data_IF_368908834614
#
_entry.id   IF_368908834614
#
_cell.length_a   1.000
_cell.length_b   1.000
_cell.length_c   1.000
_cell.angle_alpha   90.00
_cell.angle_beta   90.00
_cell.angle_gamma   90.00
#
_symmetry.space_group_name_H-M   'P 1'
#
loop_
_entity.id
_entity.type
_entity.pdbx_description
1 polymer ?
#
# COMPACT_ATOMS: atom_id res chain seq x y z
N UNK A 1 2.63 -1.67 -4.32
CA UNK A 1 1.99 -2.11 -2.90
C UNK A 1 0.24 -2.12 -2.58
N UNK A 2 -0.31 -1.19 -3.17
CA UNK A 2 -1.63 -0.83 -3.30
C UNK A 2 -2.54 -1.43 -4.24
N UNK A 3 -2.21 -2.13 -5.37
CA UNK A 3 -3.15 -2.59 -6.33
C UNK A 3 -2.84 -4.25 -5.32
N UNK A 4 -2.44 -4.98 -4.60
CA UNK A 4 -2.66 -6.15 -4.02
C UNK A 4 -4.12 -6.31 -3.33
N UNK A 5 -3.86 -5.47 -2.35
CA UNK A 5 -4.86 -5.46 -1.61
C UNK A 5 -6.46 -5.22 -2.14
N UNK A 6 -6.29 -4.62 -3.22
CA UNK A 6 -7.95 -4.52 -3.82
C UNK A 6 -8.35 -4.51 -5.18
N UNK A 7 -7.31 -5.88 -5.83
CA UNK A 7 -7.47 -6.16 -6.92
C UNK A 7 -6.55 -7.83 -6.93
N UNK A 8 -6.79 -8.54 -8.04
CA UNK A 8 -5.98 -9.77 -8.15
C UNK A 8 -4.67 -9.21 -9.25
N UNK A 9 -3.41 -9.96 -8.67
CA UNK A 9 -2.33 -9.51 -9.48
C UNK A 9 -2.04 -10.96 -9.81
N UNK A 10 -1.82 -10.74 -11.29
CA UNK A 10 -1.13 -11.95 -12.08
C UNK A 10 0.08 -11.58 -12.01
N UNK A 11 1.49 -11.76 -12.13
CA UNK A 11 2.85 -11.55 -11.71
C UNK A 11 3.36 -12.10 -14.10
N UNK A 12 2.77 -13.29 -14.01
CA UNK A 12 2.62 -13.94 -15.58
C UNK A 12 2.67 -13.16 -16.51
N UNK A 13 0.89 -12.51 -16.17
CA UNK A 13 -0.30 -11.78 -17.27
C UNK A 13 0.68 -10.04 -16.96
N UNK A 14 1.19 -9.52 -16.26
CA UNK A 14 1.80 -8.78 -16.39
C UNK A 14 3.10 -8.50 -16.65
N UNK A 15 3.25 -9.61 -16.91
CA UNK A 15 5.39 -9.84 -17.66
C UNK A 15 5.82 -8.98 -16.76
N UNK A 16 5.93 -8.48 -15.04
CA UNK A 16 6.83 -7.86 -14.49
C UNK A 16 7.95 -8.60 -14.36
N UNK A 17 9.33 -7.82 -14.18
CA UNK A 17 10.19 -8.28 -13.64
C UNK A 17 10.95 -8.24 -12.35
N UNK A 18 9.90 -7.33 -11.31
CA UNK A 18 9.57 -7.49 -9.94
C UNK A 18 8.13 -6.85 -9.65
N UNK A 19 7.96 -7.12 -8.47
CA UNK A 19 6.46 -6.92 -7.46
C UNK A 19 6.86 -6.56 -6.34
N UNK A 20 6.70 -5.62 -5.66
CA UNK A 20 6.88 -5.54 -4.14
C UNK A 20 5.29 -5.06 -3.48
N UNK A 21 5.13 -6.02 -2.74
CA UNK A 21 3.69 -5.33 -1.56
C UNK A 21 4.32 -5.67 -0.11
N UNK A 22 2.99 -4.72 0.71
CA UNK A 22 3.53 -5.01 1.86
C UNK A 22 2.19 -5.71 2.87
N UNK A 23 2.56 -6.49 3.70
CA UNK A 23 1.50 -7.10 4.26
C UNK A 23 0.50 -6.12 5.40
N UNK A 24 0.90 -5.30 6.35
CA UNK A 24 0.45 -4.07 6.27
C UNK A 24 -0.97 -3.53 5.79
N UNK A 25 -0.74 -3.81 4.73
CA UNK A 25 -1.64 -2.82 3.69
C UNK A 25 -2.98 -3.64 3.00
N UNK A 26 -2.54 -5.16 3.18
CA UNK A 26 -3.53 -6.19 3.22
C UNK A 26 -4.17 -7.06 4.06
N UNK A 27 -4.68 -6.18 5.26
CA UNK A 27 -4.99 -7.00 6.73
C UNK A 27 -3.93 -7.74 7.06
N UNK A 28 -2.90 -7.49 6.79
CA UNK A 28 -1.32 -8.38 7.29
C UNK A 28 -0.96 -7.45 8.60
N UNK A 29 0.04 -8.39 9.27
CA UNK A 29 0.92 -7.60 10.39
C UNK A 29 1.84 -6.51 9.48
N UNK A 30 2.36 -5.35 10.38
CA UNK A 30 3.44 -4.49 10.26
C UNK A 30 4.61 -5.28 10.32
N UNK A 31 5.87 -5.29 9.78
CA UNK A 31 6.99 -5.39 9.11
C UNK A 31 7.18 -6.58 8.14
N UNK A 32 6.23 -7.13 7.64
CA UNK A 32 6.67 -8.06 6.84
C UNK A 32 5.89 -8.00 5.33
N UNK A 33 6.37 -7.94 4.19
CA UNK A 33 6.09 -7.96 2.86
C UNK A 33 7.14 -8.89 2.17
N UNK A 34 6.50 -8.64 0.77
CA UNK A 34 7.11 -9.54 -0.56
C UNK A 34 7.80 -9.06 -1.59
N UNK A 35 8.94 -9.35 -2.08
CA UNK A 35 9.74 -8.85 -3.15
C UNK A 35 9.31 -9.99 -3.79
N UNK A 36 8.71 -10.14 -5.35
CA UNK A 36 8.90 -11.08 -6.37
C UNK A 36 9.83 -10.65 -7.24
N UNK A 37 10.16 -11.63 -7.99
CA UNK A 37 11.30 -11.43 -9.00
C UNK A 37 11.52 -12.50 -10.18
N UNK A 38 11.32 -12.33 -11.28
CA UNK A 38 11.99 -13.58 -12.08
C UNK A 38 13.48 -14.22 -11.54
N UNK A 39 13.18 -15.28 -11.85
CA UNK A 39 14.32 -16.23 -11.10
C UNK A 39 15.61 -16.15 -11.58
N UNK A 40 15.85 -15.93 -12.36
CA UNK A 40 17.14 -15.77 -13.72
C UNK A 40 17.36 -14.03 -13.37
N UNK A 41 16.47 -13.07 -12.64
CA UNK A 41 17.05 -11.98 -12.26
C UNK A 41 17.70 -11.67 -11.07
N UNK A 42 16.71 -12.79 -10.21
CA UNK A 42 17.27 -12.75 -8.84
C UNK A 42 18.37 -13.57 -8.92
N UNK A 43 19.35 -14.67 -9.53
CA UNK A 43 20.49 -15.48 -9.73
C UNK A 43 21.19 -14.37 -9.96
N UNK A 44 21.07 -13.15 -10.98
CA UNK A 44 22.01 -12.64 -11.26
C UNK A 44 22.45 -11.46 -10.39
N UNK A 45 21.62 -10.99 -9.24
CA UNK A 45 21.62 -9.63 -8.60
C UNK A 45 22.58 -10.35 -7.67
N UNK A 46 23.36 -8.99 -6.97
CA UNK A 46 24.26 -9.39 -6.02
C UNK A 46 22.97 -9.20 -4.29
N UNK A 47 23.59 -9.60 -3.38
CA UNK A 47 22.49 -9.75 -1.93
C UNK A 47 23.13 -7.68 -1.88
N UNK A 48 21.79 -7.87 -1.02
CA UNK A 48 22.32 -6.16 -0.52
C UNK A 48 22.44 -6.16 0.85
N UNK A 49 22.09 -7.05 2.00
CA UNK A 49 22.20 -7.53 2.63
C UNK A 49 23.04 -9.18 3.21
N UNK A 50 23.58 -8.72 4.01
CA UNK A 50 24.63 -10.04 4.54
C UNK A 50 24.67 -10.64 6.16
N UNK A 51 24.51 -11.84 5.75
CA UNK A 51 24.19 -12.71 7.27
C UNK A 51 24.44 -14.13 7.53
N UNK A 52 23.74 -14.53 8.49
CA UNK A 52 23.56 -16.17 8.91
C UNK A 52 22.05 -16.42 7.79
N UNK A 53 22.24 -17.92 7.51
CA UNK A 53 21.05 -18.38 6.71
C UNK A 53 20.82 -18.50 5.11
N UNK A 54 21.82 -17.40 4.86
CA UNK A 54 21.80 -16.57 3.21
C UNK A 54 23.38 -17.03 2.53
N UNK A 55 24.17 -17.74 3.67
CA UNK A 55 25.65 -17.70 2.85
C UNK A 55 25.71 -19.00 2.79
N UNK A 56 26.79 -19.78 1.47
CA UNK A 56 27.12 -21.20 1.22
C UNK A 56 28.13 -21.35 1.44
N UNK A 57 29.15 -20.77 1.38
CA UNK A 57 30.57 -20.37 2.08
C UNK A 57 31.14 -19.15 2.47
N UNK A 58 31.93 -18.70 3.39
CA UNK A 58 33.15 -17.79 4.01
C UNK A 58 34.21 -17.83 4.01
N UNK A 59 34.95 -17.10 3.40
CA UNK A 59 36.21 -16.90 3.08
C UNK A 59 36.78 -15.81 3.77
N UNK A 60 37.85 -15.07 4.50
CA UNK A 60 38.75 -14.30 4.48
C UNK A 60 38.04 -12.96 3.88
N UNK A 61 38.65 -13.29 2.23
CA UNK A 61 38.36 -12.41 0.96
C UNK A 61 36.72 -12.41 0.12
N UNK A 62 35.96 -13.45 0.80
CA UNK A 62 34.99 -13.83 -0.59
C UNK A 62 33.83 -14.72 -0.12
N UNK A 63 32.94 -15.00 -0.15
CA UNK A 63 31.84 -15.47 0.03
C UNK A 63 31.04 -16.00 -1.18
N UNK A 64 30.64 -17.02 -0.98
CA UNK A 64 28.78 -17.68 -1.96
C UNK A 64 27.72 -17.66 -1.47
N UNK A 65 26.90 -17.51 -2.52
CA UNK A 65 25.14 -17.24 -1.93
C UNK A 65 24.55 -18.66 -2.19
N UNK A 66 23.26 -19.35 -1.24
CA UNK A 66 22.51 -19.86 -1.53
C UNK A 66 21.55 -19.15 -2.49
N UNK A 67 21.18 -20.13 -3.06
CA UNK A 67 19.78 -20.18 -4.55
C UNK A 67 18.70 -19.09 -4.08
N UNK A 68 18.34 -18.23 -4.61
CA UNK A 68 17.37 -17.48 -4.25
C UNK A 68 16.03 -18.17 -3.83
N UNK A 69 15.34 -18.05 -2.75
CA UNK A 69 14.65 -16.63 -2.37
C UNK A 69 15.64 -16.48 -1.28
N UNK A 70 16.54 -17.72 -0.94
CA UNK A 70 17.77 -17.36 0.50
C UNK A 70 18.67 -17.06 0.78
N UNK A 71 19.00 -15.91 -0.62
CA UNK A 71 19.98 -15.81 -0.70
C UNK A 71 20.36 -14.30 -0.71
N UNK A 72 18.81 -13.42 -0.49
CA UNK A 72 18.23 -12.25 0.13
C UNK A 72 17.46 -12.64 1.29
N UNK A 73 17.45 -13.50 2.32
CA UNK A 73 16.91 -13.68 3.69
C UNK A 73 18.10 -13.60 4.28
N UNK A 74 18.51 -12.69 5.11
CA UNK A 74 19.56 -12.59 6.32
C UNK A 74 19.17 -12.84 7.42
N UNK A 75 19.67 -14.17 7.99
CA UNK A 75 19.51 -14.20 9.79
C UNK A 75 17.89 -14.75 9.97
N UNK A 76 17.47 -15.16 10.68
CA UNK A 76 16.16 -15.37 11.50
C UNK A 76 15.34 -14.77 11.03
N UNK A 77 14.24 -15.21 10.06
CA UNK A 77 13.53 -14.50 9.49
C UNK A 77 12.08 -13.76 10.34
N UNK A 78 11.29 -13.11 10.49
CA UNK A 78 10.16 -12.58 10.83
C UNK A 78 8.91 -13.77 11.10
N UNK A 79 9.26 -14.79 11.41
CA UNK A 79 8.43 -15.96 11.20
C UNK A 79 6.80 -15.67 11.79
N UNK A 80 6.53 -15.12 12.80
CA UNK A 80 4.84 -14.74 13.73
C UNK A 80 4.49 -13.57 12.38
N UNK A 81 5.51 -12.87 11.87
CA UNK A 81 5.42 -11.78 10.22
C UNK A 81 4.23 -12.95 8.88
N UNK A 82 5.20 -13.31 9.14
CA UNK A 82 4.88 -14.77 7.46
C UNK A 82 3.89 -15.62 8.15
N UNK A 83 3.37 -15.92 8.69
CA UNK A 83 2.29 -16.90 9.30
C UNK A 83 1.36 -15.79 9.13
N UNK A 84 1.19 -14.47 9.85
CA UNK A 84 0.02 -13.55 10.30
C UNK A 84 -0.24 -13.23 8.29
N UNK A 85 0.83 -12.96 7.78
CA UNK A 85 0.28 -12.34 5.90
C UNK A 85 -0.27 -13.71 5.70
N UNK A 86 0.08 -15.26 5.75
CA UNK A 86 -0.40 -15.80 5.29
C UNK A 86 -1.90 -16.18 5.96
N UNK A 87 -2.12 -15.96 6.81
CA UNK A 87 -3.54 -15.99 7.41
C UNK A 87 -4.48 -14.46 6.77
N UNK A 88 -3.87 -13.15 6.16
CA UNK A 88 -4.40 -12.23 6.07
C UNK A 88 -4.57 -12.73 4.17
N UNK A 89 -3.55 -13.24 3.88
CA UNK A 89 -4.01 -14.25 2.35
C UNK A 89 -5.35 -14.45 2.61
N UNK A 90 -5.41 -16.03 3.37
CA UNK A 90 -6.67 -16.55 3.28
C UNK A 90 -7.68 -16.15 3.22
N UNK A 91 -7.72 -15.00 4.23
CA UNK A 91 -8.68 -13.85 4.99
C UNK A 91 -8.92 -12.92 3.80
N UNK A 92 -8.46 -12.49 2.89
CA UNK A 92 -8.77 -11.83 1.25
C UNK A 92 -9.42 -13.01 0.53
N UNK A 93 -8.75 -13.63 0.13
CA UNK A 93 -9.54 -14.88 -0.39
C UNK A 93 -10.55 -15.65 -0.41
N UNK A 94 -10.74 -15.71 1.26
CA UNK A 94 -12.24 -16.00 1.44
C UNK A 94 -13.39 -14.76 1.09
N UNK A 95 -12.76 -13.42 1.16
CA UNK A 95 -13.70 -12.56 0.82
C UNK A 95 -14.19 -12.43 -0.59
N UNK A 96 -12.84 -12.44 -1.15
CA UNK A 96 -12.71 -12.65 -2.43
C UNK A 96 -12.90 -10.79 -3.77
N UNK A 97 -11.92 -11.09 -4.08
CA UNK A 97 -11.49 -9.48 -4.77
C UNK A 97 -12.49 -9.13 -5.67
N UNK A 98 -13.75 -9.68 -5.95
CA UNK A 98 -15.11 -9.40 -7.22
C UNK A 98 -16.01 -8.29 -5.93
N UNK A 99 -15.69 -9.17 -4.80
CA UNK A 99 -16.51 -8.52 -3.38
C UNK A 99 -15.69 -6.99 -3.15
N UNK A 100 -14.26 -7.45 -3.21
CA UNK A 100 -13.71 -5.85 -2.69
C UNK A 100 -13.43 -5.09 -3.33
N UNK A 101 -13.55 -5.11 -4.63
CA UNK A 101 -13.41 -4.22 -5.93
C UNK A 101 -14.93 -3.40 -6.12
N UNK A 102 -15.95 -4.23 -6.15
CA UNK A 102 -17.44 -3.48 -6.14
C UNK A 102 -17.47 -2.94 -4.68
N UNK A 103 -17.17 -3.03 -3.83
CA UNK A 103 -17.09 -2.17 -2.68
C UNK A 103 -16.33 -0.94 -2.63
N UNK A 104 -15.18 -1.03 -2.68
CA UNK A 104 -14.11 0.10 -3.13
C UNK A 104 -14.73 1.14 -4.03
N UNK A 105 -15.56 0.60 -5.43
CA UNK A 105 -16.07 1.13 -6.13
C UNK A 105 -17.17 2.16 -5.16
N UNK A 106 -18.03 1.51 -4.89
CA UNK A 106 -19.15 2.27 -4.16
C UNK A 106 -18.94 3.22 -3.63
N UNK A 107 -18.09 2.78 -2.32
CA UNK A 107 -17.36 3.55 -1.19
C UNK A 107 -16.84 5.22 -1.84
N UNK A 108 -16.14 4.76 -2.94
CA UNK A 108 -15.40 5.91 -3.83
C UNK A 108 -16.63 6.84 -4.68
N UNK A 109 -17.52 6.26 -5.37
CA UNK A 109 -18.36 6.97 -5.63
C UNK A 109 -19.32 7.55 -5.21
N UNK A 110 -19.80 6.95 -4.26
CA UNK A 110 -20.51 7.97 -2.76
C UNK A 110 -19.54 8.78 -2.62
N UNK A 111 -18.21 8.66 -1.83
CA UNK A 111 -17.42 9.82 -1.36
C UNK A 111 -17.29 10.89 -2.38
N UNK A 112 -17.01 10.92 -3.89
CA UNK A 112 -16.69 11.71 -4.57
C UNK A 112 -18.26 12.66 -5.06
N UNK A 113 -19.17 11.65 -4.66
CA UNK A 113 -20.77 12.40 -4.91
C UNK A 113 -20.93 13.41 -3.60
N UNK A 114 -20.72 12.79 -2.00
CA UNK A 114 -21.15 13.69 -1.34
C UNK A 114 -19.48 14.82 -1.54
N UNK A 115 -18.51 14.72 -1.32
CA UNK A 115 -17.61 15.68 -1.33
C UNK A 115 -17.56 17.07 -2.61
N UNK A 116 -18.60 16.53 -3.81
CA UNK A 116 -18.82 17.45 -4.48
C UNK A 116 -19.95 18.39 -4.59
N UNK A 117 -20.83 18.15 -3.10
CA UNK A 117 -21.75 19.23 -2.39
C UNK A 117 -21.02 19.62 -1.64
N UNK A 118 -19.81 19.56 -1.07
CA UNK A 118 -19.39 21.06 -0.16
C UNK A 118 -18.67 22.23 -0.87
N UNK A 119 -18.56 23.04 -0.92
CA UNK A 119 -18.29 24.01 -1.58
C UNK A 119 -16.62 24.03 -0.66
N UNK A 120 -15.77 24.81 -1.62
CA UNK A 120 -14.67 25.10 -0.88
C UNK A 120 -13.58 23.88 -1.06
N UNK A 121 -14.57 22.27 -1.54
CA UNK A 121 -13.38 21.34 -1.65
C UNK A 121 -12.68 21.04 -2.76
N UNK A 122 -11.59 21.03 -3.29
CA UNK A 122 -10.30 20.84 -4.62
C UNK A 122 -10.39 19.44 -4.24
N UNK A 123 -10.69 18.44 -5.54
CA UNK A 123 -10.62 17.01 -5.30
C UNK A 123 -9.43 16.74 -6.78
N UNK A 124 -8.24 16.28 -6.24
CA UNK A 124 -6.74 15.85 -7.44
C UNK A 124 -7.28 14.87 -8.06
N UNK A 125 -8.01 13.74 -7.40
CA UNK A 125 -8.10 12.67 -8.40
C UNK A 125 -9.78 12.41 -8.09
N UNK A 126 -10.42 12.84 -9.22
CA UNK A 126 -11.85 12.77 -9.36
C UNK A 126 -12.08 11.95 -10.30
N UNK A 127 -10.92 11.04 -10.87
CA UNK A 127 -10.98 10.05 -11.55
C UNK A 127 -10.89 9.03 -11.49
N UNK A 128 -10.52 8.46 -9.94
CA UNK A 128 -9.62 7.47 -9.35
C UNK A 128 -10.49 5.88 -9.22
N UNK A 129 -9.54 5.05 -9.80
CA UNK A 129 -10.20 3.85 -9.74
C UNK A 129 -10.38 3.07 -8.17
N UNK A 130 -9.72 3.59 -7.09
CA UNK A 130 -9.40 2.97 -6.03
C UNK A 130 -10.37 3.84 -4.90
N UNK A 131 -10.29 3.10 -3.23
CA UNK A 131 -11.12 4.20 -2.17
C UNK A 131 -10.25 5.52 -1.92
N UNK A 132 -9.47 5.56 -2.96
CA UNK A 132 -8.38 6.63 -2.05
C UNK A 132 -8.90 8.22 -2.89
N UNK A 133 -9.17 9.09 -2.16
CA UNK A 133 -9.50 10.31 -2.41
C UNK A 133 -8.59 11.55 -1.92
N UNK A 134 -8.46 12.14 -2.91
CA UNK A 134 -7.01 13.32 -2.78
C UNK A 134 -7.59 14.75 -2.56
N UNK A 135 -7.57 15.67 -1.73
CA UNK A 135 -8.20 16.86 -1.90
C UNK A 135 -7.62 18.08 -1.17
N UNK A 136 -8.07 19.22 -1.09
CA UNK A 136 -7.41 20.18 0.04
C UNK A 136 -9.08 20.60 0.06
N UNK A 137 -9.08 21.68 1.10
CA UNK A 137 -10.11 22.73 1.38
C UNK A 137 -9.47 23.95 1.47
N UNK A 138 -10.45 25.05 0.79
CA UNK A 138 -9.95 26.59 0.57
C UNK A 138 -9.68 26.87 1.96
N UNK A 139 -8.44 27.45 1.65
CA UNK A 139 -7.86 28.51 3.39
C UNK A 139 -7.38 27.59 4.05
N UNK A 140 -7.72 26.02 4.14
CA UNK A 140 -7.42 25.34 5.45
C UNK A 140 -5.59 24.62 5.13
N UNK A 141 -5.07 24.44 6.04
CA UNK A 141 -3.70 24.06 5.30
C UNK A 141 -3.86 22.47 5.88
N UNK A 142 -3.52 21.56 5.23
CA UNK A 142 -4.09 19.84 5.26
C UNK A 142 -3.50 19.26 6.59
N UNK A 143 -2.71 19.91 7.38
CA UNK A 143 -2.48 19.45 8.84
C UNK A 143 -3.41 19.94 9.27
N UNK A 144 -3.99 21.26 9.45
CA UNK A 144 -5.18 21.67 10.29
C UNK A 144 -6.03 21.06 10.17
N UNK A 145 -6.70 20.69 8.87
CA UNK A 145 -7.33 19.81 8.61
C UNK A 145 -7.62 18.20 9.24
N UNK A 146 -6.44 17.67 9.38
CA UNK A 146 -6.06 16.56 9.41
C UNK A 146 -6.20 16.41 11.09
N UNK A 147 -6.32 17.53 12.14
CA UNK A 147 -6.05 17.74 13.17
C UNK A 147 -7.51 17.74 13.40
N UNK A 148 -8.65 19.02 12.65
CA UNK A 148 -9.84 19.01 12.83
C UNK A 148 -10.81 17.36 12.39
N UNK A 149 -10.43 16.60 11.72
CA UNK A 149 -11.07 15.48 11.66
C UNK A 149 -10.79 14.55 12.51
N UNK A 150 -9.12 14.46 12.88
CA UNK A 150 -8.93 13.35 14.39
C UNK A 150 -10.26 13.60 15.48
N UNK A 151 -10.24 14.86 15.88
CA UNK A 151 -11.13 15.39 17.15
C UNK A 151 -12.56 14.56 16.73
N UNK A 152 -12.59 14.28 15.72
CA UNK A 152 -14.14 14.26 15.13
C UNK A 152 -14.19 12.57 15.24
N UNK A 153 -12.61 11.78 15.43
CA UNK A 153 -12.67 10.45 15.48
C UNK A 153 -12.94 9.92 13.57
N UNK A 154 -12.39 11.00 12.73
CA UNK A 154 -11.87 10.39 11.62
C UNK A 154 -10.51 10.98 11.08
N UNK A 155 -9.54 9.31 10.95
CA UNK A 155 -8.22 9.48 10.76
C UNK A 155 -8.29 9.90 8.99
N UNK A 156 -7.59 10.43 8.63
CA UNK A 156 -7.22 10.61 7.37
C UNK A 156 -5.90 11.20 7.41
N UNK A 157 -4.65 10.85 5.89
CA UNK A 157 -3.87 11.42 5.85
C UNK A 157 -3.31 12.83 5.69
N UNK A 158 -2.52 13.60 6.12
CA UNK A 158 -2.12 15.21 5.47
C UNK A 158 -0.75 15.07 4.84
N UNK A 159 -0.36 15.75 4.37
CA UNK A 159 1.41 15.39 3.59
C UNK A 159 1.51 15.42 2.47
N UNK A 160 2.85 15.32 1.85
CA UNK A 160 2.71 14.36 0.42
C UNK A 160 2.75 13.12 0.13
N UNK A 161 2.18 12.87 0.69
CA UNK A 161 2.22 11.04 1.01
C UNK A 161 3.31 10.52 0.12
N UNK A 162 4.25 10.64 0.32
CA UNK A 162 5.59 10.09 -0.33
C UNK A 162 5.63 10.59 -1.98
N UNK A 163 5.19 11.58 -2.20
CA UNK A 163 5.30 11.99 -3.72
C UNK A 163 5.59 13.00 -3.95
N UNK A 164 6.04 13.93 -3.37
CA UNK A 164 6.93 15.44 -3.40
C UNK A 164 6.87 16.06 -4.80
N UNK A 165 7.57 15.37 -6.19
CA UNK A 165 7.23 15.35 -7.12
C UNK A 165 5.69 15.63 -7.55
N UNK A 166 4.85 14.94 -7.66
CA UNK A 166 3.35 15.26 -7.88
C UNK A 166 3.27 16.52 -7.00
N UNK A 167 3.49 16.92 -6.02
CA UNK A 167 2.50 18.01 -4.93
C UNK A 167 3.14 19.21 -5.95
N UNK A 168 4.24 18.98 -6.37
CA UNK A 168 4.74 20.06 -7.85
C UNK A 168 4.26 20.40 -8.64
N UNK A 169 3.77 19.35 -9.17
CA UNK A 169 3.12 19.06 -10.32
C UNK A 169 1.35 20.02 -10.30
N UNK A 170 0.93 19.58 -8.99
CA UNK A 170 -0.28 19.71 -8.52
C UNK A 170 -0.21 21.03 -7.94
N UNK A 171 1.26 22.08 -8.34
CA UNK A 171 1.24 23.22 -7.70
C UNK A 171 1.11 22.98 -6.03
N UNK A 172 0.84 22.42 -5.01
CA UNK A 172 0.74 22.24 -3.88
C UNK A 172 1.70 22.13 -2.82
N UNK A 173 1.59 22.88 -1.83
CA UNK A 173 2.58 22.46 -0.89
C UNK A 173 2.39 20.35 -0.15
N UNK A 174 0.82 21.02 0.30
CA UNK A 174 0.82 19.35 0.75
C UNK A 174 -0.55 18.96 0.62
N UNK A 175 -1.04 17.80 0.12
CA UNK A 175 -3.32 17.44 0.31
C UNK A 175 -3.39 16.49 1.90
N UNK A 176 -4.62 16.70 1.33
CA UNK A 176 -5.05 15.38 2.38
C UNK A 176 -5.50 14.29 1.61
N UNK A 177 -5.67 13.37 2.15
CA UNK A 177 -6.13 11.93 1.66
C UNK A 177 -7.04 11.14 2.71
N UNK A 178 -8.15 10.78 1.96
CA UNK A 178 -8.91 9.92 2.49
C UNK A 178 -8.86 8.78 1.89
N UNK A 179 -9.04 7.49 2.82
CA UNK A 179 -8.93 6.13 1.75
C UNK A 179 -9.73 5.23 2.72
N UNK A 180 -10.63 4.79 1.89
CA UNK A 180 -11.70 3.15 2.48
C UNK A 180 -10.95 1.77 2.06
N UNK A 181 -11.70 1.05 2.59
CA UNK A 181 -11.12 -0.15 2.03
C UNK A 181 -12.81 -0.84 2.24
N UNK A 182 -13.08 -2.55 1.81
CA UNK A 182 -14.14 -2.87 1.87
C UNK A 182 -14.12 -3.83 2.81
N UNK A 183 -14.03 -2.87 4.20
CA UNK A 183 -14.36 -2.91 5.58
C UNK A 183 -15.49 -1.58 6.02
N UNK A 184 -15.28 -0.15 5.40
CA UNK A 184 -15.92 0.34 5.31
C UNK A 184 -17.18 0.59 4.97
N UNK A 185 -18.22 1.77 5.30
CA UNK A 185 -19.56 1.43 5.09
C UNK A 185 -20.02 3.09 4.38
N UNK A 186 -21.09 3.12 4.14
CA UNK A 186 -21.27 4.69 3.60
C UNK A 186 -21.11 5.73 5.14
N UNK A 187 -21.90 5.39 6.25
CA UNK A 187 -21.92 6.01 7.67
C UNK A 187 -20.39 6.35 7.79
N UNK A 188 -19.32 5.70 7.52
CA UNK A 188 -17.89 5.65 7.57
C UNK A 188 -17.90 6.92 6.95
N UNK A 189 -18.30 7.42 5.42
CA UNK A 189 -18.02 8.49 4.22
C UNK A 189 -19.15 9.14 4.98
N UNK A 190 -20.23 9.36 5.64
CA UNK A 190 -20.99 10.30 6.43
C UNK A 190 -20.45 11.01 7.00
N UNK A 191 -20.04 10.17 8.00
CA UNK A 191 -19.09 10.83 9.29
C UNK A 191 -18.20 11.56 8.72
N UNK A 192 -17.43 11.37 7.62
CA UNK A 192 -16.55 12.05 7.11
C UNK A 192 -16.53 12.91 6.36
#
# INVERSE_FOLDING_TARGET
AQAVPHMPVDVKDLDCDFLAFSGHKMCGPTGIGVLYGKHHLLEEMEPVEFGGDMIETVELECATYKEPPYKFETGTPIIGGAIGLGAAIDYINKIGYDFIMKQDQLLRDYMLQEMKKIPGITIYNPKTDTGIVTFNIDGVHPHDAATVFDQENVAIRAGHHCAQPLMRCLNQVATVRASTYFYNTKEDIDRF
#
